data_IF_273980236871
#
_entry.id   IF_273980236871
#
_cell.length_a   1.000
_cell.length_b   1.000
_cell.length_c   1.000
_cell.angle_alpha   90.00
_cell.angle_beta   90.00
_cell.angle_gamma   90.00
#
_symmetry.space_group_name_H-M   'P 1'
#
loop_
_entity.id
_entity.type
_entity.pdbx_description
1 polymer ?
#
# COMPACT_ATOMS: atom_id res chain seq x y z
N UNK A 1 -36.37 -5.85 8.38
CA UNK A 1 -35.18 -6.36 7.96
C UNK A 1 -33.34 -5.42 8.17
N UNK A 2 -32.84 -6.22 8.86
CA UNK A 2 -31.45 -5.62 9.04
C UNK A 2 -30.54 -5.44 7.60
N UNK A 3 -30.81 -4.00 8.20
CA UNK A 3 -29.46 -3.30 6.98
C UNK A 3 -28.01 -4.29 6.82
N UNK A 4 -27.67 -4.98 5.85
CA UNK A 4 -26.31 -5.76 5.68
C UNK A 4 -25.33 -4.35 5.84
N UNK A 5 -24.40 -4.07 6.81
CA UNK A 5 -23.31 -2.71 6.50
C UNK A 5 -22.63 -3.85 5.95
N UNK A 6 -21.98 -3.38 4.34
CA UNK A 6 -21.03 -3.98 3.59
C UNK A 6 -19.42 -3.79 4.32
N UNK A 7 -18.42 -4.52 3.75
CA UNK A 7 -17.02 -4.05 4.48
C UNK A 7 -16.73 -2.76 3.81
N UNK A 8 -16.91 -2.84 2.42
CA UNK A 8 -17.01 -1.09 2.17
C UNK A 8 -17.72 -1.00 0.90
N UNK A 9 -18.01 0.15 0.19
CA UNK A 9 -18.69 0.53 -1.33
C UNK A 9 -18.02 1.89 -1.93
N UNK A 10 -17.79 1.74 -3.22
CA UNK A 10 -17.14 2.95 -3.72
C UNK A 10 -18.22 3.45 -3.40
N UNK A 11 -18.12 5.33 -4.18
CA UNK A 11 -19.11 6.31 -4.44
C UNK A 11 -19.31 6.96 -5.99
N UNK A 12 -19.86 6.93 -6.47
CA UNK A 12 -20.12 6.68 -8.15
C UNK A 12 -20.60 7.98 -8.39
N UNK A 13 -20.48 9.16 -8.64
CA UNK A 13 -21.47 10.41 -9.05
C UNK A 13 -21.52 10.57 -10.61
N UNK A 14 -22.03 11.61 -10.93
CA UNK A 14 -22.33 12.17 -12.35
C UNK A 14 -21.34 12.69 -13.21
N UNK A 15 -20.29 13.09 -11.95
CA UNK A 15 -18.93 13.92 -12.60
C UNK A 15 -17.73 12.49 -13.07
N UNK A 16 -17.79 11.59 -11.91
CA UNK A 16 -17.45 10.30 -11.89
C UNK A 16 -17.25 9.44 -13.83
N UNK A 17 -19.14 9.15 -14.02
CA UNK A 17 -19.02 8.85 -15.02
C UNK A 17 -18.79 9.76 -16.60
N UNK A 18 -18.97 10.87 -16.61
CA UNK A 18 -18.54 12.00 -17.16
C UNK A 18 -16.89 11.86 -17.69
N UNK A 19 -16.52 12.17 -16.64
CA UNK A 19 -14.91 12.14 -16.59
C UNK A 19 -13.92 10.77 -16.80
N UNK A 20 -14.70 9.74 -16.92
CA UNK A 20 -14.65 8.00 -17.74
C UNK A 20 -14.82 8.37 -18.95
N UNK A 21 -16.35 8.45 -19.50
CA UNK A 21 -16.66 8.95 -20.82
C UNK A 21 -15.54 9.67 -21.43
N UNK A 22 -14.90 10.71 -20.97
CA UNK A 22 -14.27 11.51 -21.78
C UNK A 22 -12.97 11.38 -21.85
N UNK A 23 -12.18 10.59 -20.76
CA UNK A 23 -11.21 9.57 -21.04
C UNK A 23 -10.79 8.68 -21.84
N UNK A 24 -12.45 7.57 -22.25
CA UNK A 24 -12.38 6.77 -23.15
C UNK A 24 -12.26 7.40 -24.50
N UNK A 25 -12.62 8.88 -24.65
CA UNK A 25 -12.24 9.80 -26.35
C UNK A 25 -10.84 9.75 -26.00
N UNK A 26 -10.00 9.99 -25.55
CA UNK A 26 -8.58 10.25 -25.77
C UNK A 26 -7.88 9.64 -26.63
N UNK A 27 -7.05 9.71 -27.61
CA UNK A 27 -6.06 9.11 -28.20
C UNK A 27 -5.14 7.95 -27.80
N UNK A 28 -4.87 7.96 -26.55
CA UNK A 28 -4.21 7.21 -25.46
C UNK A 28 -4.67 7.25 -24.52
N UNK A 29 -5.11 6.05 -23.77
CA UNK A 29 -6.06 5.52 -22.71
C UNK A 29 -5.30 4.85 -21.10
N UNK A 30 -4.11 4.66 -22.03
CA UNK A 30 -2.74 3.99 -21.36
C UNK A 30 -1.91 4.84 -20.27
N UNK A 31 -1.35 5.76 -20.87
CA UNK A 31 -0.45 6.38 -19.89
C UNK A 31 -0.33 8.04 -20.69
N UNK A 32 -1.84 8.37 -20.91
CA UNK A 32 -2.40 9.88 -21.51
C UNK A 32 -2.06 10.70 -20.18
N UNK A 33 -2.77 12.10 -21.03
CA UNK A 33 -2.97 13.41 -20.23
C UNK A 33 -3.57 12.94 -18.84
N UNK A 34 -4.40 12.41 -18.57
CA UNK A 34 -4.92 12.10 -17.43
C UNK A 34 -4.01 11.41 -16.36
N UNK A 35 -3.31 10.50 -16.40
CA UNK A 35 -3.02 9.88 -15.52
C UNK A 35 -1.24 10.85 -15.13
N UNK A 36 -0.91 11.72 -16.14
CA UNK A 36 -0.04 12.68 -16.25
C UNK A 36 -0.89 13.95 -15.03
N UNK A 37 -2.07 14.02 -15.51
CA UNK A 37 -2.46 14.83 -14.44
C UNK A 37 -2.92 14.76 -13.10
N UNK A 38 -3.16 13.35 -12.95
CA UNK A 38 -3.37 12.81 -11.37
C UNK A 38 -2.13 12.75 -10.85
N UNK A 39 -1.09 12.44 -11.79
CA UNK A 39 0.44 12.65 -10.52
C UNK A 39 0.51 13.89 -10.47
N UNK A 40 0.72 14.80 -10.91
CA UNK A 40 0.42 16.17 -10.53
C UNK A 40 0.23 16.60 -9.64
N UNK A 41 -1.47 16.42 -9.34
CA UNK A 41 -2.16 16.35 -8.48
C UNK A 41 -1.99 15.98 -7.21
N UNK A 42 -1.83 14.87 -7.34
CA UNK A 42 -1.06 13.95 -6.14
C UNK A 42 0.14 14.44 -5.32
N UNK A 43 0.81 15.01 -6.35
CA UNK A 43 2.28 15.22 -5.69
C UNK A 43 1.84 16.91 -5.31
N UNK A 44 1.00 17.88 -5.98
CA UNK A 44 0.48 19.13 -4.95
C UNK A 44 0.15 18.48 -3.89
N UNK A 45 -0.83 17.88 -3.83
CA UNK A 45 -1.43 17.23 -2.63
C UNK A 45 -0.93 16.79 -1.35
N UNK A 46 -0.10 16.12 -1.60
CA UNK A 46 0.73 15.19 -0.43
C UNK A 46 2.22 16.13 -0.41
N UNK A 47 2.60 17.49 -1.18
CA UNK A 47 3.55 18.07 -1.03
C UNK A 47 4.90 17.71 -1.04
N UNK A 48 4.77 16.44 -2.26
CA UNK A 48 6.47 15.98 -2.87
C UNK A 48 6.23 16.21 -3.81
N UNK A 49 7.87 16.02 -4.34
CA UNK A 49 8.25 16.32 -6.13
C UNK A 49 7.57 15.40 -6.63
N UNK A 50 7.84 14.12 -6.93
CA UNK A 50 7.15 13.43 -7.50
C UNK A 50 5.72 12.62 -7.31
N UNK A 51 4.87 11.61 -7.49
CA UNK A 51 3.76 11.04 -7.71
C UNK A 51 3.81 10.29 -8.84
N UNK A 52 3.74 9.10 -8.25
CA UNK A 52 3.50 7.50 -9.72
C UNK A 52 2.13 7.06 -9.63
N UNK A 53 1.20 6.83 -10.41
CA UNK A 53 -0.09 6.03 -10.18
C UNK A 53 0.27 4.64 -10.57
N UNK A 54 -0.10 3.91 -10.23
CA UNK A 54 -0.04 2.23 -11.01
C UNK A 54 -1.69 1.76 -11.03
N UNK A 55 -1.94 0.50 -11.49
CA UNK A 55 -3.25 -0.24 -11.90
C UNK A 55 -3.48 -0.37 -10.57
N UNK A 56 -2.89 -0.96 -9.50
CA UNK A 56 -2.85 -1.58 -7.92
C UNK A 56 -2.30 -1.12 -7.02
N UNK A 57 -2.75 -0.91 -5.75
CA UNK A 57 -2.24 -1.26 -4.71
C UNK A 57 -1.09 -2.25 -4.29
N UNK A 58 -1.25 -3.32 -5.08
CA UNK A 58 -0.03 -4.08 -5.13
C UNK A 58 1.07 -4.01 -5.95
N UNK A 59 0.85 -3.49 -7.06
CA UNK A 59 1.76 -3.02 -8.16
C UNK A 59 2.38 -1.87 -6.88
N UNK A 60 1.59 -0.41 -6.64
CA UNK A 60 2.28 0.20 -5.75
C UNK A 60 3.46 0.01 -4.36
N UNK A 61 2.90 -0.61 -3.80
CA UNK A 61 4.14 -1.58 -2.60
C UNK A 61 5.01 -2.19 -3.29
N UNK A 62 4.48 -3.54 -4.55
CA UNK A 62 5.99 -3.70 -5.30
C UNK A 62 7.33 -2.76 -5.38
N UNK A 63 6.24 -1.33 -5.66
CA UNK A 63 7.41 -0.54 -6.97
C UNK A 63 7.93 0.29 -5.25
N UNK A 64 7.15 0.60 -4.51
CA UNK A 64 7.74 1.05 -3.35
C UNK A 64 9.00 0.69 -2.56
N UNK A 65 8.65 -1.42 -2.13
CA UNK A 65 9.96 -1.98 -1.95
C UNK A 65 10.53 -1.92 -2.64
N UNK A 66 11.11 -1.95 -3.85
CA UNK A 66 11.92 -1.94 -5.21
C UNK A 66 12.41 -0.35 -4.65
N UNK A 67 11.92 0.99 -5.11
CA UNK A 67 12.73 1.82 -5.11
C UNK A 67 13.19 1.97 -3.23
N UNK A 68 12.79 1.13 -2.23
CA UNK A 68 13.21 1.61 -0.84
C UNK A 68 14.78 0.22 -0.87
N UNK A 69 15.48 -0.11 -2.07
CA UNK A 69 16.43 -0.71 -2.40
C UNK A 69 15.87 -2.45 -1.32
N UNK A 70 14.88 -2.82 -1.12
CA UNK A 70 14.76 -4.13 -0.34
C UNK A 70 15.64 -5.39 -1.43
N UNK A 71 15.87 -5.81 -0.95
CA UNK A 71 16.69 -6.85 -1.81
C UNK A 71 16.41 -8.38 -1.13
N UNK A 72 16.48 -9.44 -1.56
CA UNK A 72 16.93 -10.88 -1.32
C UNK A 72 17.31 -11.23 0.16
N UNK A 73 16.69 -11.44 1.42
CA UNK A 73 17.63 -11.58 2.26
C UNK A 73 17.43 -10.66 3.93
N UNK A 74 16.62 -9.45 2.84
CA UNK A 74 16.28 -8.29 4.07
C UNK A 74 15.27 -8.41 5.04
N UNK A 75 15.47 -8.21 6.13
CA UNK A 75 14.18 -8.34 6.95
C UNK A 75 13.22 -7.32 7.03
N UNK A 76 12.08 -7.58 6.59
CA UNK A 76 11.54 -6.65 7.03
C UNK A 76 9.95 -7.14 7.57
N UNK A 77 9.50 -6.25 8.46
CA UNK A 77 8.89 -6.46 9.67
C UNK A 77 7.18 -5.91 9.29
N UNK A 78 6.39 -5.94 9.42
CA UNK A 78 4.60 -6.25 9.36
C UNK A 78 3.98 -6.72 10.18
N UNK A 79 2.77 -6.09 10.36
CA UNK A 79 1.70 -5.99 11.29
C UNK A 79 0.65 -7.86 10.87
N UNK A 80 0.81 -8.93 11.64
CA UNK A 80 0.04 -9.94 11.39
C UNK A 80 -1.64 -9.81 10.50
N UNK A 81 -2.02 -8.50 11.11
CA UNK A 81 -3.60 -8.27 10.49
C UNK A 81 -3.11 -7.04 9.12
N UNK A 82 -2.99 -7.81 8.19
CA UNK A 82 -2.57 -6.78 7.03
C UNK A 82 -3.52 -7.34 5.49
N UNK A 83 -3.24 -6.59 4.80
CA UNK A 83 -3.81 -7.23 3.62
C UNK A 83 -2.58 -7.84 2.68
N UNK A 84 -3.05 -8.95 1.99
CA UNK A 84 -1.53 -9.85 1.68
C UNK A 84 -0.91 -8.99 0.60
N UNK A 85 -1.32 -8.42 0.19
CA UNK A 85 -0.49 -8.07 -0.94
C UNK A 85 1.06 -7.74 -0.71
N UNK A 86 1.18 -7.03 0.75
CA UNK A 86 2.67 -6.22 1.45
C UNK A 86 3.61 -8.03 1.08
N UNK A 87 2.77 -8.86 1.94
CA UNK A 87 3.70 -9.85 2.23
C UNK A 87 4.03 -10.80 0.91
N UNK A 88 3.36 -10.83 0.26
CA UNK A 88 3.39 -11.76 -1.72
C UNK A 88 3.95 -10.54 -2.24
N UNK A 89 4.61 -9.35 -2.12
CA UNK A 89 5.49 -8.69 -2.90
C UNK A 89 6.86 -8.59 -2.27
N UNK A 90 6.83 -8.68 -0.87
CA UNK A 90 8.35 -9.16 -0.21
C UNK A 90 8.51 -10.69 -0.25
N UNK A 91 7.57 -11.50 -0.45
CA UNK A 91 8.05 -13.14 -0.74
C UNK A 91 8.69 -12.57 -2.36
N UNK A 92 8.21 -12.00 -3.22
CA UNK A 92 8.18 -12.04 -4.59
C UNK A 92 9.90 -11.45 -4.45
N UNK A 93 10.68 -10.50 -3.93
CA UNK A 93 11.70 -9.84 -3.55
C UNK A 93 12.79 -10.87 -2.84
N UNK A 94 12.39 -11.79 -2.60
CA UNK A 94 12.97 -12.49 -1.49
C UNK A 94 13.13 -12.64 -0.20
N UNK A 95 12.62 -11.31 0.32
CA UNK A 95 12.88 -10.75 1.78
C UNK A 95 12.38 -11.63 2.52
N UNK A 96 13.23 -11.68 3.62
CA UNK A 96 12.75 -12.02 5.50
C UNK A 96 11.73 -11.29 5.94
N UNK A 97 10.15 -12.19 6.62
CA UNK A 97 9.55 -11.21 6.75
C UNK A 97 9.01 -11.86 7.83
N UNK A 98 8.58 -11.17 9.00
CA UNK A 98 8.35 -11.44 10.32
C UNK A 98 7.46 -10.68 10.18
N UNK A 99 6.12 -11.09 11.03
CA UNK A 99 4.72 -10.63 11.32
C UNK A 99 5.15 -10.15 13.00
N UNK A 100 4.89 -8.94 13.13
CA UNK A 100 4.80 -8.84 14.41
C UNK A 100 2.73 -8.62 15.06
N UNK A 101 2.52 -8.97 16.01
CA UNK A 101 1.47 -8.85 16.85
C UNK A 101 0.78 -7.65 16.36
N UNK A 102 -0.91 -7.26 16.75
CA UNK A 102 -1.41 -6.22 16.58
C UNK A 102 -2.16 -6.08 17.71
N UNK A 103 -2.15 -4.96 18.54
CA UNK A 103 -3.03 -4.55 19.56
C UNK A 103 -4.89 -5.42 19.26
N UNK A 104 -5.32 -5.77 20.54
CA UNK A 104 -6.54 -6.36 20.09
C UNK A 104 -7.73 -5.29 19.70
N UNK A 105 -7.59 -4.01 20.63
CA UNK A 105 -8.53 -2.89 20.49
C UNK A 105 -8.40 -2.45 19.08
N UNK A 106 -7.01 -2.01 18.80
CA UNK A 106 -7.09 -0.97 17.69
C UNK A 106 -6.36 -1.31 16.45
N UNK A 107 -6.43 -3.00 16.45
CA UNK A 107 -5.93 -3.46 15.10
C UNK A 107 -4.30 -3.48 14.87
N UNK A 108 -3.78 -2.49 15.29
CA UNK A 108 -2.61 -1.52 14.91
C UNK A 108 -1.21 -2.54 15.71
N UNK A 109 -0.31 -2.63 14.71
CA UNK A 109 1.24 -2.65 15.52
C UNK A 109 1.54 -1.87 16.44
N UNK A 110 1.44 -2.19 17.48
CA UNK A 110 2.21 -0.62 18.32
C UNK A 110 3.90 -0.85 18.29
N UNK A 111 4.69 0.03 18.79
CA UNK A 111 6.04 0.19 19.20
C UNK A 111 6.40 -0.97 19.60
N UNK A 112 5.29 -1.33 21.11
CA UNK A 112 5.81 -2.58 22.56
C UNK A 112 5.65 -3.64 21.71
N UNK A 113 4.79 -3.75 20.53
CA UNK A 113 4.56 -5.54 19.73
C UNK A 113 5.86 -5.75 18.71
N UNK A 114 6.20 -4.26 18.07
CA UNK A 114 7.16 -4.20 17.33
C UNK A 114 8.75 -4.79 18.19
N UNK A 115 8.99 -4.59 19.16
CA UNK A 115 9.89 -4.87 20.20
C UNK A 115 9.85 -6.15 20.39
N UNK A 116 8.75 -6.52 20.81
CA UNK A 116 8.43 -7.91 21.30
C UNK A 116 8.98 -8.37 20.31
N UNK A 117 8.55 -8.41 18.68
CA UNK A 117 8.62 -9.28 17.73
C UNK A 117 10.26 -9.22 17.42
N UNK A 118 10.81 -8.26 17.17
CA UNK A 118 12.35 -8.24 17.61
C UNK A 118 13.08 -9.00 18.41
N UNK A 119 12.85 -8.78 19.51
CA UNK A 119 13.16 -9.72 20.46
C UNK A 119 13.08 -10.90 20.40
N UNK A 120 11.48 -11.33 20.05
CA UNK A 120 11.59 -13.05 20.42
C UNK A 120 12.05 -13.55 19.24
N UNK A 121 12.47 -13.00 17.72
CA UNK A 121 12.89 -13.44 16.96
C UNK A 121 14.28 -13.07 16.87
N UNK A 122 14.92 -12.32 17.84
CA UNK A 122 16.66 -11.80 17.77
C UNK A 122 16.95 -11.30 16.47
N UNK A 123 16.43 -10.61 16.06
CA UNK A 123 16.38 -9.75 15.16
C UNK A 123 17.46 -8.33 15.21
N UNK A 124 18.23 -8.80 14.36
CA UNK A 124 19.49 -8.20 14.29
C UNK A 124 19.88 -6.45 13.60
N UNK A 125 18.86 -6.61 12.44
CA UNK A 125 19.47 -6.24 11.41
C UNK A 125 17.64 -5.78 10.50
N UNK A 126 17.25 -4.82 10.57
CA UNK A 126 15.91 -4.56 9.91
C UNK A 126 15.97 -3.52 8.63
N UNK A 127 15.20 -3.86 7.57
CA UNK A 127 15.58 -2.93 6.32
C UNK A 127 14.29 -2.12 6.75
N UNK A 128 13.19 -2.67 6.78
CA UNK A 128 11.89 -1.91 6.58
C UNK A 128 10.91 -2.48 7.62
N UNK A 129 10.42 -1.75 7.99
CA UNK A 129 8.69 -2.24 8.70
C UNK A 129 8.06 -1.37 8.17
N UNK A 130 6.71 -2.27 7.98
CA UNK A 130 5.21 -1.87 7.01
C UNK A 130 4.52 -1.82 8.19
N UNK A 131 3.56 -0.25 8.62
CA UNK A 131 2.60 0.15 8.96
C UNK A 131 1.11 -0.34 8.26
N UNK A 132 0.33 -0.30 8.51
CA UNK A 132 -1.07 -0.34 8.12
C UNK A 132 -1.78 0.61 8.40
N UNK A 133 -2.89 1.37 8.07
CA UNK A 133 -3.64 1.84 8.68
C UNK A 133 -5.47 1.67 8.81
N UNK A 134 -5.60 1.62 9.21
CA UNK A 134 -7.49 1.13 9.25
C UNK A 134 -8.15 2.33 9.51
#
# INVERSE_FOLDING_TARGET
>A
MRTKIPYGRQYIDKYDLLTVSKSLKQPIITTGGYVKSFEKKLSKFFKVNNALVCNSGTSALHLAFLASDIKKGDVVIMPAINFISAYSMCKLIGAKIYLSDVDSKTGQMTPQLLLECIKRNKIKKIKAFLTMYM
#
